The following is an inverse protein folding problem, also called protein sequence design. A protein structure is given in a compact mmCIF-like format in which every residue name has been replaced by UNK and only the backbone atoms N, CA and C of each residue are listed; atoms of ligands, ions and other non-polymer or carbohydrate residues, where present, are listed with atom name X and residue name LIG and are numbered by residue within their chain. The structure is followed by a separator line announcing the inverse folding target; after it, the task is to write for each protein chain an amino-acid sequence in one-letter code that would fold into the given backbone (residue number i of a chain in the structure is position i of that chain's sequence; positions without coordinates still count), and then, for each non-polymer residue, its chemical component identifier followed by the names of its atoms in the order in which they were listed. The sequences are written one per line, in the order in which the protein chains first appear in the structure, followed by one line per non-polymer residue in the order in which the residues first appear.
data_IF_996661733200
#
_entry.id   IF_996661733200
#
_cell.length_a   1.000
_cell.length_b   1.000
_cell.length_c   1.000
_cell.angle_alpha   90.00
_cell.angle_beta   90.00
_cell.angle_gamma   90.00
#
_symmetry.space_group_name_H-M   'P 1'
#
loop_
_entity.id
_entity.type
_entity.pdbx_description
1 polymer ?
#
# COMPACT_ATOMS: atom_id res chain seq x y z
N UNK A 1 41.60 47.43 7.20
CA UNK A 1 40.21 46.64 6.25
C UNK A 1 40.91 45.21 5.71
N UNK A 2 40.15 44.31 6.42
CA UNK A 2 39.34 43.75 7.21
C UNK A 2 39.39 41.75 6.80
N UNK A 3 39.07 42.00 7.86
CA UNK A 3 39.00 40.24 8.64
C UNK A 3 38.16 39.39 7.90
N UNK A 4 38.35 38.72 6.89
CA UNK A 4 37.36 37.36 6.58
C UNK A 4 37.83 36.41 7.55
N UNK A 5 36.23 36.22 8.41
CA UNK A 5 36.40 35.05 8.93
C UNK A 5 35.94 34.01 8.34
N UNK A 6 36.70 32.34 8.59
CA UNK A 6 36.64 31.65 7.82
C UNK A 6 36.26 30.22 9.08
N UNK A 7 34.66 30.64 9.69
CA UNK A 7 33.97 29.90 10.73
C UNK A 7 32.31 29.68 10.59
N UNK A 8 31.84 29.43 9.20
CA UNK A 8 30.70 28.96 9.30
C UNK A 8 31.10 27.28 9.15
N UNK A 9 31.08 26.49 10.41
CA UNK A 9 31.11 25.25 10.16
C UNK A 9 29.55 25.06 10.18
N UNK A 10 28.75 24.81 9.43
CA UNK A 10 27.63 23.95 9.27
C UNK A 10 27.20 22.99 9.95
N UNK A 11 27.44 23.05 11.35
CA UNK A 11 26.66 22.06 12.33
C UNK A 11 25.01 21.65 12.60
N UNK A 12 24.80 20.55 11.28
CA UNK A 12 23.37 20.51 11.37
C UNK A 12 23.67 19.19 10.64
N UNK A 13 24.56 18.47 10.93
CA UNK A 13 24.12 16.75 10.36
C UNK A 13 24.16 16.06 11.70
N UNK A 14 23.23 15.26 12.08
CA UNK A 14 22.70 14.83 12.96
C UNK A 14 24.23 13.26 12.81
N UNK A 15 24.91 13.63 13.93
CA UNK A 15 25.97 12.82 14.02
C UNK A 15 25.59 11.59 14.39
N UNK A 16 25.86 10.51 13.55
CA UNK A 16 26.67 9.53 14.35
C UNK A 16 25.17 8.05 14.43
N UNK A 17 25.12 7.69 13.16
CA UNK A 17 23.95 6.71 12.85
C UNK A 17 24.22 5.60 11.65
N UNK A 18 25.32 5.54 11.08
CA UNK A 18 25.46 4.84 9.62
C UNK A 18 26.33 3.70 9.84
N UNK A 19 26.67 3.02 10.67
CA UNK A 19 27.52 1.84 10.39
C UNK A 19 27.23 0.58 11.04
N UNK A 20 26.59 0.47 12.07
CA UNK A 20 25.43 -0.68 13.39
C UNK A 20 24.59 -1.19 12.63
N UNK A 21 23.33 -0.53 11.31
CA UNK A 21 22.54 -0.83 10.68
C UNK A 21 22.60 -1.97 9.81
N UNK A 22 23.76 -1.20 9.03
CA UNK A 22 23.73 -2.64 8.14
C UNK A 22 24.59 -4.20 8.11
N UNK A 23 25.40 -4.08 9.25
CA UNK A 23 25.72 -5.08 10.48
C UNK A 23 24.74 -5.81 10.43
N UNK A 24 23.44 -5.57 11.26
CA UNK A 24 22.15 -6.31 11.60
C UNK A 24 21.18 -6.52 10.48
N UNK A 25 21.68 -5.93 9.38
CA UNK A 25 20.39 -6.07 7.89
C UNK A 25 21.30 -7.16 7.84
N UNK A 26 22.28 -7.40 7.15
CA UNK A 26 22.73 -8.50 6.91
C UNK A 26 22.85 -10.48 7.54
N UNK A 27 22.53 -10.12 8.57
CA UNK A 27 21.75 -11.02 9.62
C UNK A 27 20.76 -11.57 9.63
N UNK A 28 20.21 -10.58 9.45
CA UNK A 28 18.79 -10.64 9.30
C UNK A 28 18.21 -10.67 8.06
N UNK A 29 18.90 -10.97 7.40
CA UNK A 29 18.62 -11.18 5.76
C UNK A 29 18.76 -12.67 5.44
N UNK A 30 19.59 -13.00 5.77
CA UNK A 30 19.97 -14.98 5.94
C UNK A 30 18.99 -15.25 6.95
N UNK A 31 18.81 -15.18 8.07
CA UNK A 31 17.60 -15.93 8.91
C UNK A 31 16.36 -15.96 8.34
N UNK A 32 16.19 -14.37 7.76
CA UNK A 32 14.67 -14.07 7.03
C UNK A 32 14.75 -15.09 5.76
N UNK A 33 15.51 -14.99 4.77
CA UNK A 33 15.57 -15.60 3.67
C UNK A 33 15.14 -17.24 4.79
N UNK A 34 15.88 -17.91 5.02
CA UNK A 34 15.45 -19.77 5.56
C UNK A 34 14.32 -19.66 6.12
N UNK A 35 14.19 -18.58 7.40
CA UNK A 35 12.06 -18.66 7.61
C UNK A 35 11.46 -18.38 6.48
N UNK A 36 11.73 -17.71 5.38
CA UNK A 36 10.84 -17.67 4.59
C UNK A 36 10.23 -18.90 3.42
N UNK A 37 11.43 -19.46 3.15
CA UNK A 37 11.29 -20.89 2.85
C UNK A 37 10.67 -22.15 3.71
N UNK A 38 10.71 -22.04 4.78
CA UNK A 38 10.20 -23.14 6.07
C UNK A 38 9.00 -22.77 6.41
N UNK A 39 8.46 -21.00 6.45
CA UNK A 39 7.21 -20.10 6.55
C UNK A 39 6.39 -20.59 5.22
N UNK A 40 6.47 -20.67 3.96
CA UNK A 40 6.37 -21.65 3.02
C UNK A 40 5.87 -23.39 3.16
N UNK A 41 6.89 -23.55 3.34
CA UNK A 41 6.46 -25.02 3.82
C UNK A 41 5.45 -25.33 4.47
N UNK A 42 5.56 -25.12 5.80
CA UNK A 42 4.90 -25.06 7.08
C UNK A 42 3.24 -25.17 6.96
N UNK A 43 2.92 -23.99 6.33
CA UNK A 43 1.07 -23.87 5.33
C UNK A 43 0.66 -24.39 4.62
N UNK A 44 1.92 -25.13 3.52
CA UNK A 44 1.25 -26.15 2.70
C UNK A 44 1.08 -27.67 3.40
N UNK A 45 -0.19 -28.49 2.56
CA UNK A 45 -0.35 -29.38 2.78
C UNK A 45 0.71 -30.66 2.76
N UNK A 46 1.71 -30.35 1.32
CA UNK A 46 3.44 -31.05 1.20
C UNK A 46 4.00 -31.06 2.59
N UNK A 47 3.88 -30.26 3.05
CA UNK A 47 4.38 -31.06 4.73
C UNK A 47 3.87 -31.88 5.60
N UNK A 48 2.68 -31.80 5.94
CA UNK A 48 2.02 -32.78 6.55
C UNK A 48 2.53 -34.28 5.91
N UNK A 49 2.08 -34.10 4.47
CA UNK A 49 2.68 -35.49 3.81
C UNK A 49 3.89 -36.01 3.51
N UNK A 50 4.84 -35.22 3.94
CA UNK A 50 6.78 -35.48 3.61
C UNK A 50 6.77 -35.93 5.51
N UNK A 51 6.01 -35.34 6.37
CA UNK A 51 5.77 -36.02 7.79
C UNK A 51 5.84 -37.48 8.03
N UNK A 52 4.24 -37.82 6.83
CA UNK A 52 3.77 -38.74 7.07
C UNK A 52 4.71 -39.41 6.20
N UNK A 53 5.03 -39.54 5.19
CA UNK A 53 5.81 -40.58 4.82
C UNK A 53 7.28 -40.87 4.82
N UNK A 54 7.71 -39.55 6.04
CA UNK A 54 9.08 -39.96 7.60
C UNK A 54 8.54 -40.97 8.20
N UNK A 55 7.63 -41.20 8.47
CA UNK A 55 6.99 -41.62 10.05
C UNK A 55 6.97 -43.29 9.23
N UNK A 56 6.01 -43.29 8.20
CA UNK A 56 5.97 -44.25 7.62
C UNK A 56 7.18 -45.41 7.46
N UNK A 57 8.13 -44.40 6.77
CA UNK A 57 9.60 -44.90 6.25
C UNK A 57 10.23 -45.39 7.32
N UNK A 58 10.83 -44.73 8.71
CA UNK A 58 11.12 -44.85 9.88
C UNK A 58 10.60 -45.94 10.04
N UNK A 59 9.07 -46.13 9.98
CA UNK A 59 8.53 -47.70 11.17
C UNK A 59 8.64 -49.11 9.91
N UNK A 60 8.53 -48.81 8.43
CA UNK A 60 9.05 -50.07 7.38
C UNK A 60 10.80 -50.08 7.66
N UNK A 61 11.34 -48.89 8.29
CA UNK A 61 13.09 -49.49 8.42
C UNK A 61 12.97 -50.10 9.37
N UNK A 62 12.36 -49.75 10.68
CA UNK A 62 12.71 -50.30 11.84
C UNK A 62 12.13 -51.85 12.13
N UNK A 63 10.94 -51.97 11.03
CA UNK A 63 10.59 -53.25 11.34
C UNK A 63 10.66 -54.17 10.08
N UNK A 64 11.12 -53.90 8.80
CA UNK A 64 12.36 -54.70 8.43
C UNK A 64 13.57 -54.89 7.96
N UNK A 65 14.56 -54.45 8.90
CA UNK A 65 15.93 -54.48 9.17
C UNK A 65 15.92 -55.94 9.68
N UNK A 66 16.90 -56.28 9.56
CA UNK A 66 17.74 -57.29 10.63
C UNK A 66 17.70 -56.71 12.18
N UNK A 67 17.40 -57.60 13.26
CA UNK A 67 17.10 -57.66 15.01
C UNK A 67 18.81 -56.97 14.96
N UNK A 68 19.82 -56.90 14.56
CA UNK A 68 21.34 -56.76 15.01
C UNK A 68 20.57 -55.34 14.59
N UNK A 69 20.20 -54.67 13.73
CA UNK A 69 20.52 -53.15 13.60
C UNK A 69 19.30 -51.91 13.51
N UNK A 70 17.92 -52.64 14.39
CA UNK A 70 16.70 -52.67 14.98
C UNK A 70 16.68 -51.86 16.16
N UNK A 71 17.51 -50.09 16.21
CA UNK A 71 17.33 -49.19 17.87
C UNK A 71 15.56 -49.10 18.06
N UNK A 72 14.96 -48.88 17.07
CA UNK A 72 13.79 -48.27 17.06
C UNK A 72 12.74 -49.89 17.15
N UNK A 73 12.96 -51.04 17.90
CA UNK A 73 11.86 -52.30 17.73
C UNK A 73 10.49 -52.26 17.99
N UNK A 74 9.98 -52.25 16.44
CA UNK A 74 8.04 -52.42 17.45
C UNK A 74 7.73 -53.20 18.46
N UNK A 75 8.57 -54.46 19.33
CA UNK A 75 8.62 -54.64 20.66
C UNK A 75 8.37 -53.55 21.87
N UNK A 76 9.30 -52.65 21.60
CA UNK A 76 9.42 -51.28 22.44
C UNK A 76 8.46 -50.34 21.89
N UNK A 77 7.61 -50.06 21.14
CA UNK A 77 6.74 -49.76 20.69
C UNK A 77 7.02 -48.56 19.66
N UNK A 78 8.03 -48.13 19.34
CA UNK A 78 8.50 -47.18 18.83
C UNK A 78 9.25 -46.25 19.41
N UNK A 79 9.89 -46.36 20.62
CA UNK A 79 10.22 -45.44 21.81
C UNK A 79 10.77 -43.85 21.42
N UNK A 80 11.92 -44.73 20.35
CA UNK A 80 12.32 -43.24 20.23
C UNK A 80 11.76 -42.71 19.29
N UNK A 81 11.38 -42.55 18.34
CA UNK A 81 10.18 -42.13 17.78
C UNK A 81 9.02 -41.45 18.19
N UNK A 82 8.28 -42.11 19.68
CA UNK A 82 7.78 -40.96 20.58
C UNK A 82 8.67 -39.79 21.30
N UNK A 83 9.78 -40.25 21.66
CA UNK A 83 10.69 -39.19 22.01
C UNK A 83 10.95 -38.13 21.09
N UNK A 84 11.18 -38.46 20.18
CA UNK A 84 11.87 -37.60 18.79
C UNK A 84 10.73 -36.51 18.71
N UNK A 85 9.05 -36.82 18.67
CA UNK A 85 7.93 -36.90 18.37
C UNK A 85 7.77 -35.85 19.55
N UNK A 86 7.50 -36.00 20.52
CA UNK A 86 7.62 -35.73 21.72
C UNK A 86 8.08 -34.18 21.84
N UNK A 87 9.63 -34.17 21.74
CA UNK A 87 10.67 -33.11 21.68
C UNK A 87 9.96 -32.08 20.52
N UNK A 88 10.00 -32.34 19.24
CA UNK A 88 9.44 -31.87 17.98
C UNK A 88 8.47 -31.27 18.84
N UNK A 89 7.31 -31.42 19.31
CA UNK A 89 6.21 -30.62 19.62
C UNK A 89 6.31 -29.43 20.29
N UNK A 90 7.89 -30.13 21.74
CA UNK A 90 7.78 -29.28 23.22
C UNK A 90 8.01 -27.99 22.07
N UNK A 91 9.57 -28.04 20.82
CA UNK A 91 10.69 -27.11 20.22
C UNK A 91 10.02 -26.44 19.81
N UNK A 92 8.28 -27.04 18.85
CA UNK A 92 7.78 -26.10 17.80
C UNK A 92 7.09 -24.63 18.64
N UNK A 93 6.55 -24.91 19.85
CA UNK A 93 5.69 -23.72 20.56
C UNK A 93 6.54 -22.77 20.53
N UNK A 94 7.69 -22.78 21.18
CA UNK A 94 8.28 -21.42 21.27
C UNK A 94 9.07 -20.69 20.26
N UNK A 95 9.40 -21.48 19.15
CA UNK A 95 9.96 -21.41 17.30
C UNK A 95 8.35 -20.79 17.25
N UNK A 96 7.25 -21.37 17.59
CA UNK A 96 6.03 -20.73 16.69
C UNK A 96 5.63 -18.77 17.41
N UNK A 97 5.59 -19.10 19.05
CA UNK A 97 5.32 -17.81 19.37
C UNK A 97 6.66 -16.41 18.82
N UNK A 98 7.95 -16.89 18.52
CA UNK A 98 8.76 -16.11 17.67
C UNK A 98 8.69 -15.57 16.62
N UNK A 99 7.80 -17.24 15.97
CA UNK A 99 7.01 -16.46 14.42
C UNK A 99 6.24 -15.73 14.32
N UNK A 100 5.15 -15.88 15.52
CA UNK A 100 4.13 -14.77 15.72
C UNK A 100 4.17 -13.50 15.89
N UNK A 101 4.93 -13.19 17.04
CA UNK A 101 5.42 -12.47 17.23
C UNK A 101 5.75 -11.28 16.15
N UNK A 102 6.87 -11.73 15.14
CA UNK A 102 7.26 -10.99 13.99
C UNK A 102 6.31 -10.96 13.08
N UNK A 103 5.04 -11.81 13.10
CA UNK A 103 4.01 -11.58 12.18
C UNK A 103 2.69 -10.46 12.90
N UNK A 104 2.78 -10.37 14.02
CA UNK A 104 2.04 -9.13 15.17
C UNK A 104 2.60 -8.12 14.70
N UNK A 105 4.14 -7.97 15.14
CA UNK A 105 5.11 -6.71 14.68
C UNK A 105 4.87 -6.38 13.21
N UNK A 106 4.78 -6.78 12.36
CA UNK A 106 4.43 -6.29 10.88
C UNK A 106 2.98 -6.19 10.75
N UNK A 107 2.28 -6.98 11.24
CA UNK A 107 0.44 -6.56 10.80
C UNK A 107 0.66 -4.80 11.82
N UNK A 108 1.12 -5.05 13.10
CA UNK A 108 0.96 -3.28 13.94
C UNK A 108 1.12 -2.42 12.82
N UNK A 109 2.61 -2.67 12.32
CA UNK A 109 2.65 -1.45 11.20
C UNK A 109 2.08 -1.15 10.07
N UNK A 110 1.23 -2.39 9.86
CA UNK A 110 0.49 -2.47 8.27
C UNK A 110 -0.60 -1.64 9.29
N UNK A 111 -1.53 -1.98 9.94
CA UNK A 111 -2.69 -1.30 10.71
C UNK A 111 -2.64 -0.20 10.45
N UNK A 112 -1.23 0.41 11.69
CA UNK A 112 -0.98 1.68 11.83
C UNK A 112 -0.86 2.60 10.48
N UNK A 113 -0.01 2.35 9.40
CA UNK A 113 -0.11 2.46 7.98
C UNK A 113 -1.60 2.79 7.42
N UNK A 114 -2.05 1.94 6.76
CA UNK A 114 -3.34 2.12 6.83
C UNK A 114 -4.35 3.16 7.07
N UNK A 115 -4.34 3.21 8.71
CA UNK A 115 -5.30 4.24 9.48
C UNK A 115 -4.78 5.77 9.02
N UNK A 116 -3.13 5.72 8.93
CA UNK A 116 -3.01 6.90 8.63
C UNK A 116 -3.08 7.28 6.94
N UNK A 117 -3.17 6.34 6.05
CA UNK A 117 -3.67 6.63 5.08
C UNK A 117 -5.62 6.86 4.98
N UNK A 118 -6.19 6.39 5.85
CA UNK A 118 -7.82 6.31 5.90
C UNK A 118 -7.51 7.34 6.08
N UNK A 119 -6.88 7.96 7.29
CA UNK A 119 -6.98 9.68 7.24
C UNK A 119 -6.69 10.82 6.67
N UNK A 120 -5.86 10.66 5.62
CA UNK A 120 -5.49 11.16 4.60
C UNK A 120 -6.32 11.46 3.54
N UNK A 121 -6.94 9.93 3.27
CA UNK A 121 -8.17 9.96 2.06
C UNK A 121 -9.34 10.58 2.59
N UNK A 122 -9.68 10.37 3.97
CA UNK A 122 -10.79 11.20 4.43
C UNK A 122 -10.66 12.89 4.04
N UNK A 123 -8.96 13.70 4.51
CA UNK A 123 -9.04 14.97 4.05
C UNK A 123 -8.96 14.80 3.05
N UNK A 124 -8.34 14.64 2.34
CA UNK A 124 -8.54 14.70 1.11
C UNK A 124 -10.04 14.83 -0.20
N UNK A 125 -10.96 13.68 0.45
CA UNK A 125 -12.36 13.99 -0.11
C UNK A 125 -13.18 14.85 0.80
N UNK A 126 -12.74 15.56 2.06
CA UNK A 126 -13.45 17.20 2.45
C UNK A 126 -12.95 17.50 1.33
N UNK A 127 -11.67 17.95 1.27
CA UNK A 127 -10.89 19.28 0.23
C UNK A 127 -11.80 18.85 -0.96
N UNK A 128 -11.54 17.78 -1.63
CA UNK A 128 -12.43 17.76 -3.33
C UNK A 128 -13.52 18.06 -3.33
N UNK A 129 -14.53 17.82 -1.75
CA UNK A 129 -15.71 18.09 -1.49
C UNK A 129 -16.13 19.36 -1.67
N UNK A 130 -15.44 20.13 -0.84
CA UNK A 130 -15.31 21.52 -0.69
C UNK A 130 -15.41 22.66 -1.89
N UNK A 131 -13.74 21.84 -2.86
CA UNK A 131 -13.44 22.31 -3.67
C UNK A 131 -15.12 22.41 -5.03
N UNK A 132 -15.69 20.91 -5.16
CA UNK A 132 -16.47 21.10 -5.92
C UNK A 132 -17.96 21.84 -5.33
N UNK A 133 -18.19 21.83 -4.00
CA UNK A 133 -18.96 22.95 -3.73
C UNK A 133 -18.72 24.68 -4.11
N UNK A 134 -17.51 25.22 -4.06
CA UNK A 134 -17.23 26.05 -4.40
C UNK A 134 -16.91 26.03 -6.36
N UNK A 135 -16.48 25.16 -6.65
CA UNK A 135 -17.38 24.95 -8.03
C UNK A 135 -18.48 25.41 -8.81
N UNK A 136 -19.16 24.39 -8.13
CA UNK A 136 -20.96 24.26 -8.20
C UNK A 136 -21.72 25.67 -8.21
N UNK A 137 -20.92 26.49 -7.11
CA UNK A 137 -21.25 27.78 -6.68
C UNK A 137 -20.99 28.73 -7.98
N UNK A 138 -19.67 28.93 -8.22
CA UNK A 138 -19.01 29.71 -9.31
C UNK A 138 -20.11 29.27 -10.50
N UNK A 139 -20.19 28.16 -10.88
CA UNK A 139 -21.02 27.74 -12.15
C UNK A 139 -22.13 27.81 -12.22
N UNK A 140 -22.93 28.18 -10.83
CA UNK A 140 -24.35 28.77 -10.45
C UNK A 140 -24.63 30.31 -10.69
N UNK A 141 -23.37 31.43 -10.35
CA UNK A 141 -23.60 32.28 -10.59
C UNK A 141 -23.22 32.99 -12.58
N UNK A 142 -22.58 32.25 -13.25
CA UNK A 142 -22.33 32.39 -14.34
C UNK A 142 -23.63 31.87 -14.81
N UNK A 143 -23.99 30.40 -14.95
CA UNK A 143 -25.25 30.43 -15.76
C UNK A 143 -26.80 30.88 -15.78
N UNK A 144 -26.74 31.68 -14.48
CA UNK A 144 -28.05 32.27 -14.29
C UNK A 144 -28.77 32.54 -15.68
N UNK A 145 -30.08 32.25 -15.30
CA UNK A 145 -30.56 32.49 -17.07
C UNK A 145 -31.44 33.88 -16.81
N UNK A 146 -31.71 35.03 -15.97
CA UNK A 146 -31.40 36.21 -16.68
C UNK A 146 -30.00 36.93 -16.89
N UNK A 147 -28.65 36.50 -16.59
CA UNK A 147 -27.54 36.64 -17.27
C UNK A 147 -27.51 36.69 -18.74
N UNK A 148 -28.09 35.13 -18.91
CA UNK A 148 -28.29 35.02 -20.39
C UNK A 148 -29.41 35.27 -21.38
N UNK A 149 -30.41 35.99 -20.39
CA UNK A 149 -31.44 36.60 -20.84
C UNK A 149 -31.21 37.99 -21.24
N UNK A 150 -30.55 38.47 -20.42
CA UNK A 150 -30.02 40.05 -20.45
C UNK A 150 -29.13 40.27 -21.78
N UNK A 151 -27.98 38.98 -22.06
CA UNK A 151 -27.38 39.05 -22.98
C UNK A 151 -27.70 38.78 -24.38
N UNK A 152 -29.32 37.72 -24.18
CA UNK A 152 -29.82 37.76 -25.82
C UNK A 152 -30.24 38.59 -26.05
N UNK A 153 -31.11 39.29 -24.96
CA UNK A 153 -31.73 40.47 -25.18
C UNK A 153 -30.60 42.04 -26.01
N UNK A 154 -29.32 42.28 -25.63
CA UNK A 154 -28.65 43.09 -25.38
C UNK A 154 -28.30 42.82 -27.37
N UNK A 155 -28.12 41.40 -27.60
CA UNK A 155 -27.13 41.08 -28.95
C UNK A 155 -28.76 40.94 -29.93
N UNK A 156 -29.67 40.97 -29.76
CA UNK A 156 -31.10 41.63 -30.42
C UNK A 156 -31.26 42.52 -30.59
N UNK A 157 -31.00 43.58 -29.28
CA UNK A 157 -31.20 44.87 -29.73
C UNK A 157 -30.02 45.55 -30.86
N UNK A 158 -29.12 44.92 -30.74
CA UNK A 158 -27.90 45.36 -31.60
C UNK A 158 -28.28 44.77 -32.98
N UNK A 159 -29.02 43.47 -33.14
CA UNK A 159 -29.39 43.11 -34.35
C UNK A 159 -30.51 43.78 -35.04
N UNK A 160 -31.32 44.94 -34.11
CA UNK A 160 -32.66 44.97 -34.06
C UNK A 160 -31.89 46.55 -35.37
N UNK A 161 -30.95 47.12 -34.22
CA UNK A 161 -30.13 48.96 -34.51
C UNK A 161 -29.86 48.42 -36.06
N UNK A 162 -29.43 47.52 -36.27
CA UNK A 162 -28.34 47.36 -37.48
C UNK A 162 -29.69 46.94 -38.58
N UNK A 163 -30.63 46.70 -38.30
CA UNK A 163 -31.70 46.34 -39.61
C UNK A 163 -32.28 47.74 -39.72
N UNK A 164 -32.21 48.63 -38.84
CA UNK A 164 -32.83 49.78 -38.83
C UNK A 164 -31.74 51.05 -39.08
N UNK A 165 -30.85 50.79 -39.44
CA UNK A 165 -29.58 51.45 -40.17
C UNK A 165 -29.69 51.52 -41.53
N UNK A 166 -30.03 50.10 -41.70
CA UNK A 166 -29.94 49.41 -42.84
C UNK A 166 -31.43 50.24 -43.66
N UNK A 167 -32.42 49.80 -43.23
CA UNK A 167 -33.59 50.46 -43.57
C UNK A 167 -33.47 51.71 -43.93
N UNK A 168 -33.00 52.74 -43.29
CA UNK A 168 -33.11 54.03 -43.12
C UNK A 168 -32.06 54.55 -43.84
N UNK A 169 -30.54 53.56 -44.46
CA UNK A 169 -30.03 53.61 -45.77
C UNK A 169 -30.59 53.61 -47.10
N UNK A 170 -31.61 52.92 -47.16
CA UNK A 170 -32.55 52.39 -48.19
C UNK A 170 -33.52 53.57 -48.53
N UNK A 171 -33.97 53.80 -47.33
CA UNK A 171 -34.86 54.63 -47.53
C UNK A 171 -34.45 56.39 -47.60
N UNK A 172 -33.45 56.92 -47.60
CA UNK A 172 -32.76 58.13 -48.17
C UNK A 172 -31.78 57.50 -49.44
N UNK A 173 -31.68 56.38 -49.70
CA UNK A 173 -31.24 56.08 -51.04
C UNK A 173 -32.04 56.48 -52.07
N UNK A 174 -33.42 57.16 -52.09
CA UNK A 174 -34.54 57.60 -52.85
C UNK A 174 -35.00 58.68 -52.84
N UNK A 175 -33.92 60.00 -53.10
CA UNK A 175 -34.64 60.39 -53.44
C UNK A 175 -34.47 60.82 -55.35
N UNK A 176 -35.51 61.41 -55.46
CA UNK A 176 -35.89 61.60 -57.34
C UNK A 176 -35.99 60.65 -57.78
N UNK A 177 -37.51 59.76 -58.34
CA UNK A 177 -37.96 59.97 -59.62
C UNK A 177 -39.46 60.43 -59.62
N UNK A 178 -39.07 61.36 -59.88
CA UNK A 178 -40.85 61.82 -61.04
C UNK A 178 -41.75 62.59 -60.44
#
# INVERSE_FOLDING_TARGET
MARANRSDQRLDAPKGLRNSAKRNRASKDRFGRFTEGVARGMGTPWFLLGLSLFVIAWMAWNTLAPEAWRFDSISLGFIALTLVLSLQASYAAPLILLAQNRQDDRDRVQIEQDRQRSERNLADTEYLAREVVALRLAMRDMASKDFIRSELRVLLEQLDERSDDRDDETMNAEPDAR
#
